data_IF_193637922929
#
_entry.id   IF_193637922929
#
_cell.length_a   1.000
_cell.length_b   1.000
_cell.length_c   1.000
_cell.angle_alpha   90.00
_cell.angle_beta   90.00
_cell.angle_gamma   90.00
#
_symmetry.space_group_name_H-M   'P 1'
#
loop_
_entity.id
_entity.type
_entity.pdbx_description
1 polymer ?
#
# COMPACT_ATOMS: atom_id res chain seq x y z
N UNK A 1 -35.62 9.88 9.88
CA UNK A 1 -34.57 9.54 10.92
C UNK A 1 -33.50 8.67 10.88
N UNK A 2 -33.99 7.99 9.65
CA UNK A 2 -33.20 6.36 9.39
C UNK A 2 -32.09 6.91 8.41
N UNK A 3 -31.69 8.15 7.98
CA UNK A 3 -31.28 8.52 6.82
C UNK A 3 -30.16 9.22 7.26
N UNK A 4 -30.24 10.09 8.45
CA UNK A 4 -29.55 10.64 8.81
C UNK A 4 -28.74 9.61 10.12
N UNK A 5 -28.86 8.02 9.99
CA UNK A 5 -27.79 7.18 11.12
C UNK A 5 -26.72 6.62 10.06
N UNK A 6 -27.28 6.72 8.70
CA UNK A 6 -26.52 6.02 7.23
C UNK A 6 -25.51 6.99 6.95
N UNK A 7 -25.52 8.55 6.90
CA UNK A 7 -24.31 9.31 6.52
C UNK A 7 -23.24 9.77 7.77
N UNK A 8 -23.72 9.21 9.00
CA UNK A 8 -22.64 9.59 9.94
C UNK A 8 -22.01 7.56 10.36
N UNK A 9 -22.19 6.56 9.53
CA UNK A 9 -21.38 5.73 9.51
C UNK A 9 -20.89 5.72 8.17
N UNK A 10 -21.33 6.03 7.37
CA UNK A 10 -20.23 5.92 5.73
C UNK A 10 -19.14 7.66 6.27
N UNK A 11 -19.35 8.30 7.14
CA UNK A 11 -18.56 9.58 7.35
C UNK A 11 -17.70 9.05 8.20
N UNK A 12 -18.06 8.17 9.61
CA UNK A 12 -16.90 7.25 10.32
C UNK A 12 -16.12 6.31 9.37
N UNK A 13 -16.75 5.69 8.15
CA UNK A 13 -15.83 4.81 7.60
C UNK A 13 -14.81 5.75 6.47
N UNK A 14 -15.56 6.99 6.04
CA UNK A 14 -14.29 7.80 4.92
C UNK A 14 -13.61 8.64 6.39
N UNK A 15 -14.04 8.64 7.08
CA UNK A 15 -12.89 9.83 8.37
C UNK A 15 -12.01 8.53 9.05
N UNK A 16 -11.81 7.40 8.78
CA UNK A 16 -10.77 6.55 9.50
C UNK A 16 -9.87 6.51 8.21
N UNK A 17 -9.91 6.52 6.99
CA UNK A 17 -9.49 6.28 5.76
C UNK A 17 -8.81 8.03 5.39
N UNK A 18 -9.56 8.93 6.06
CA UNK A 18 -9.29 10.59 6.12
C UNK A 18 -8.28 10.82 7.16
N UNK A 19 -8.01 10.14 8.64
CA UNK A 19 -7.29 10.20 9.66
C UNK A 19 -6.14 9.76 9.50
N UNK A 20 -5.57 9.21 8.53
CA UNK A 20 -4.57 8.40 7.82
C UNK A 20 -3.32 9.77 6.77
N UNK A 21 -4.52 10.93 6.66
CA UNK A 21 -4.05 11.95 5.90
C UNK A 21 -3.40 13.29 6.77
N UNK A 22 -4.02 13.39 7.36
CA UNK A 22 -3.27 14.83 8.26
C UNK A 22 -2.11 14.71 8.91
N UNK A 23 -1.65 13.83 9.62
CA UNK A 23 -0.66 13.74 9.69
C UNK A 23 0.83 13.57 8.55
N UNK A 24 0.39 13.47 7.13
CA UNK A 24 0.72 13.12 5.90
C UNK A 24 0.71 14.28 4.87
N UNK A 25 -0.33 15.56 5.74
CA UNK A 25 -0.14 16.49 4.75
C UNK A 25 1.59 17.48 5.02
N UNK A 26 1.92 17.92 5.73
CA UNK A 26 3.42 18.51 6.40
C UNK A 26 4.58 17.26 5.79
N UNK A 27 4.49 15.89 5.89
CA UNK A 27 5.51 14.93 4.81
C UNK A 27 5.14 14.88 3.43
N UNK A 28 3.77 15.52 3.12
CA UNK A 28 3.72 15.47 1.34
C UNK A 28 4.18 17.17 1.16
N UNK A 29 4.24 17.97 1.86
CA UNK A 29 5.07 19.31 1.58
C UNK A 29 6.81 19.00 1.15
N UNK A 30 6.79 18.20 2.05
CA UNK A 30 8.58 17.85 1.76
C UNK A 30 9.24 17.28 1.14
N UNK A 31 8.08 16.03 0.35
CA UNK A 31 8.07 14.86 -0.46
C UNK A 31 7.92 15.59 -2.15
N UNK A 32 6.94 16.61 -1.69
CA UNK A 32 6.83 17.76 -2.97
C UNK A 32 8.17 18.43 -3.63
N UNK A 33 8.46 18.93 -2.78
CA UNK A 33 10.09 19.51 -2.79
C UNK A 33 11.01 18.97 -3.02
N UNK A 34 11.15 17.60 -2.52
CA UNK A 34 12.31 16.63 -2.93
C UNK A 34 12.11 16.17 -4.45
N UNK A 35 11.00 16.03 -4.90
CA UNK A 35 10.15 15.66 -5.78
C UNK A 35 10.62 16.26 -7.59
N UNK A 36 10.11 17.54 -6.41
CA UNK A 36 10.84 18.98 -7.75
C UNK A 36 12.24 18.77 -8.12
N UNK A 37 12.81 18.84 -7.20
CA UNK A 37 14.38 18.94 -7.04
C UNK A 37 15.00 17.86 -7.52
N UNK A 38 14.39 17.00 -7.53
CA UNK A 38 14.87 15.31 -8.38
C UNK A 38 14.27 15.92 -9.78
N UNK A 39 12.91 15.72 -10.24
CA UNK A 39 12.20 16.53 -11.40
C UNK A 39 13.44 17.58 -12.34
N UNK A 40 13.59 18.57 -11.53
CA UNK A 40 13.93 19.56 -12.17
C UNK A 40 15.47 19.20 -12.30
N UNK A 41 16.22 18.27 -11.69
CA UNK A 41 17.37 17.87 -11.84
C UNK A 41 17.51 16.73 -12.98
N UNK A 42 16.62 16.39 -13.65
CA UNK A 42 16.37 15.41 -14.74
C UNK A 42 16.51 16.06 -15.80
N UNK A 43 15.55 17.30 -15.80
CA UNK A 43 15.12 18.76 -16.74
C UNK A 43 16.30 18.78 -16.93
N UNK A 44 16.74 19.26 -15.95
CA UNK A 44 18.45 20.23 -16.60
C UNK A 44 19.67 19.27 -16.85
N UNK A 45 19.27 18.20 -16.56
CA UNK A 45 20.57 16.86 -16.91
C UNK A 45 20.24 16.20 -18.38
N UNK A 46 18.72 16.58 -18.50
CA UNK A 46 18.24 16.55 -20.04
C UNK A 46 18.05 17.42 -21.02
N UNK A 47 18.10 18.47 -20.47
CA UNK A 47 16.90 19.75 -21.37
C UNK A 47 18.28 20.60 -22.19
N UNK A 48 19.49 19.91 -22.88
CA UNK A 48 20.41 20.87 -23.92
C UNK A 48 20.36 19.75 -25.12
N UNK A 49 19.02 19.21 -25.33
CA UNK A 49 18.94 18.77 -26.83
C UNK A 49 17.68 19.23 -27.20
N UNK A 50 17.82 20.29 -27.63
CA UNK A 50 16.67 21.03 -28.37
C UNK A 50 15.80 21.25 -29.35
N UNK A 51 15.79 19.71 -30.14
CA UNK A 51 15.34 19.51 -31.51
C UNK A 51 15.52 17.97 -31.33
N UNK A 52 14.64 17.03 -30.39
CA UNK A 52 13.93 15.94 -30.52
C UNK A 52 12.63 16.25 -29.59
N UNK A 53 11.53 16.54 -30.57
CA UNK A 53 9.76 16.27 -30.16
C UNK A 53 9.88 14.58 -30.69
N UNK A 54 10.24 13.33 -30.06
CA UNK A 54 10.26 12.77 -29.55
C UNK A 54 10.39 12.21 -28.90
N UNK A 55 9.68 11.30 -28.29
CA UNK A 55 9.20 9.99 -26.70
C UNK A 55 10.17 10.63 -25.59
N UNK A 56 9.63 11.99 -24.78
CA UNK A 56 10.27 11.90 -23.29
C UNK A 56 10.48 10.25 -23.02
N UNK A 57 11.39 8.76 -22.72
CA UNK A 57 11.33 7.72 -22.15
C UNK A 57 10.08 8.00 -20.57
N UNK A 58 8.76 7.89 -20.88
CA UNK A 58 7.90 7.52 -19.82
C UNK A 58 9.30 6.30 -18.51
N UNK A 59 10.09 7.08 -18.20
CA UNK A 59 11.09 6.49 -17.05
C UNK A 59 9.81 5.51 -16.39
N UNK A 60 9.98 4.38 -16.98
CA UNK A 60 9.23 3.21 -15.71
C UNK A 60 9.22 3.65 -14.19
N UNK A 61 7.74 3.70 -14.00
CA UNK A 61 7.80 3.74 -12.22
C UNK A 61 8.57 2.63 -11.37
N UNK A 62 9.20 1.94 -12.04
CA UNK A 62 9.81 0.88 -11.64
C UNK A 62 12.02 1.50 -11.74
N UNK A 63 11.85 1.97 -12.83
CA UNK A 63 13.40 2.58 -12.48
C UNK A 63 13.52 3.83 -11.46
N UNK A 64 12.41 4.42 -11.20
CA UNK A 64 12.14 5.81 -10.52
C UNK A 64 12.20 5.19 -9.35
N UNK A 65 11.41 4.03 -8.81
CA UNK A 65 12.21 3.08 -7.66
C UNK A 65 13.30 2.48 -7.67
N UNK A 66 14.15 1.70 -8.52
CA UNK A 66 15.39 1.41 -8.57
C UNK A 66 15.96 2.79 -8.23
N UNK A 67 16.07 3.80 -8.92
CA UNK A 67 16.92 5.16 -9.00
C UNK A 67 16.75 5.70 -6.76
N UNK A 68 15.21 5.43 -6.68
CA UNK A 68 15.41 6.51 -5.22
C UNK A 68 15.81 5.46 -4.31
N UNK A 69 15.84 4.18 -4.29
CA UNK A 69 16.59 3.05 -3.71
C UNK A 69 17.96 2.45 -3.49
N UNK A 70 18.75 3.22 -4.56
CA UNK A 70 20.21 3.80 -5.05
C UNK A 70 20.88 4.00 -3.71
N UNK A 71 20.43 5.19 -2.82
CA UNK A 71 21.37 5.58 -1.58
C UNK A 71 21.17 3.73 -0.34
N UNK A 72 19.87 3.61 -0.13
CA UNK A 72 19.80 2.54 0.90
C UNK A 72 20.62 1.59 0.65
N UNK A 73 20.61 1.04 -1.16
CA UNK A 73 21.38 -0.35 -1.09
C UNK A 73 22.54 -0.23 -1.06
N UNK A 74 23.73 1.56 -0.87
CA UNK A 74 24.77 1.80 -0.48
C UNK A 74 25.38 1.70 0.74
N UNK A 75 24.05 1.90 1.63
CA UNK A 75 24.66 1.68 3.31
C UNK A 75 24.87 0.46 3.80
N UNK A 76 25.58 0.17 4.94
CA UNK A 76 25.73 -0.47 5.59
C UNK A 76 24.16 -1.56 6.10
N UNK A 77 24.35 -2.42 6.71
CA UNK A 77 23.61 -3.12 7.09
C UNK A 77 23.18 -2.77 8.63
N UNK A 78 23.49 -2.47 9.49
CA UNK A 78 24.11 -1.51 10.61
C UNK A 78 23.40 -0.52 10.58
N UNK A 79 23.94 0.64 9.78
CA UNK A 79 23.32 1.48 9.16
C UNK A 79 22.00 1.80 8.94
N UNK A 80 21.83 0.63 7.53
CA UNK A 80 20.46 1.02 7.08
C UNK A 80 19.51 0.53 8.24
N UNK A 81 19.58 -0.83 9.36
CA UNK A 81 19.02 -0.62 10.16
C UNK A 81 18.81 -0.01 11.30
N UNK A 82 19.75 0.53 11.85
CA UNK A 82 19.76 2.01 12.46
C UNK A 82 18.69 2.92 11.84
N UNK A 83 18.72 3.42 10.88
CA UNK A 83 17.80 4.53 9.82
C UNK A 83 16.36 3.99 9.87
N UNK A 84 16.28 3.00 9.83
CA UNK A 84 14.90 1.99 9.89
C UNK A 84 13.98 2.47 10.77
N UNK A 85 14.99 1.59 11.91
CA UNK A 85 14.53 1.77 13.27
C UNK A 85 14.07 3.31 13.82
N UNK A 86 15.10 4.50 13.75
CA UNK A 86 14.45 5.55 13.86
C UNK A 86 13.71 6.54 12.60
N UNK A 87 13.36 5.75 11.35
CA UNK A 87 12.14 6.33 10.78
C UNK A 87 11.24 5.97 11.71
N UNK A 88 10.96 4.76 11.67
CA UNK A 88 10.29 3.60 11.85
C UNK A 88 9.37 3.95 13.64
N UNK A 89 10.26 4.62 14.40
CA UNK A 89 10.08 4.61 15.65
C UNK A 89 9.38 6.00 15.97
N UNK A 90 10.02 6.94 14.80
CA UNK A 90 9.28 8.66 14.91
C UNK A 90 7.75 8.38 14.32
N UNK A 91 7.39 7.64 13.43
CA UNK A 91 6.35 7.40 12.90
C UNK A 91 5.36 6.91 13.76
N UNK A 92 3.86 6.62 13.66
CA UNK A 92 2.56 6.46 14.87
C UNK A 92 2.71 4.95 14.88
N UNK A 93 3.63 3.52 14.22
CA UNK A 93 4.10 2.55 13.97
C UNK A 93 4.82 2.28 14.99
N UNK A 94 5.73 3.26 15.65
CA UNK A 94 6.44 2.54 17.04
C UNK A 94 6.60 1.54 18.18
N UNK A 95 4.79 1.49 18.29
CA UNK A 95 4.56 0.78 19.36
C UNK A 95 4.26 -0.84 18.82
N UNK A 96 4.33 -0.67 17.74
CA UNK A 96 4.53 -1.99 16.56
C UNK A 96 5.46 -2.63 16.56
N UNK A 97 6.43 -1.79 16.39
CA UNK A 97 8.50 -2.15 16.63
C UNK A 97 8.46 -2.58 17.35
N UNK A 98 8.11 -2.02 18.58
CA UNK A 98 8.38 -2.53 20.24
C UNK A 98 8.08 -3.89 20.27
N UNK A 99 6.67 -4.36 19.44
CA UNK A 99 6.11 -5.95 19.19
C UNK A 99 6.72 -7.02 19.34
N UNK A 100 7.18 -6.06 17.76
CA UNK A 100 7.58 -6.90 16.55
C UNK A 100 8.83 -6.25 15.58
N UNK A 101 10.20 -6.70 16.51
CA UNK A 101 11.69 -6.33 16.49
C UNK A 101 11.73 -6.74 14.98
N UNK A 102 11.41 -7.68 14.72
CA UNK A 102 11.79 -8.76 13.04
C UNK A 102 10.90 -7.77 11.94
N UNK A 103 10.11 -6.70 12.35
CA UNK A 103 9.73 -5.76 10.86
C UNK A 103 10.96 -5.08 10.61
N UNK A 104 11.87 -4.63 10.96
CA UNK A 104 13.22 -3.33 11.18
C UNK A 104 13.89 -4.51 10.06
N UNK A 105 14.26 -5.49 10.26
CA UNK A 105 14.97 -6.30 9.58
C UNK A 105 14.46 -6.45 7.93
N UNK A 106 12.91 -6.96 8.42
CA UNK A 106 12.09 -7.33 6.99
C UNK A 106 12.05 -5.87 6.18
N UNK A 107 11.74 -4.67 6.56
CA UNK A 107 12.04 -3.76 5.98
C UNK A 107 13.67 -3.41 5.32
N UNK A 108 14.23 -3.10 6.17
CA UNK A 108 16.11 -3.19 5.73
C UNK A 108 15.99 -3.84 5.06
N UNK A 109 15.58 -5.61 4.57
CA UNK A 109 15.90 -6.84 3.31
C UNK A 109 15.19 -5.73 2.15
N UNK A 110 13.98 -5.54 2.70
CA UNK A 110 13.22 -4.89 1.09
C UNK A 110 13.75 -3.76 0.62
N UNK A 111 14.36 -2.99 1.51
CA UNK A 111 15.14 -1.84 0.93
C UNK A 111 16.29 -2.20 0.09
N UNK A 112 16.87 -3.03 0.73
CA UNK A 112 18.24 -3.46 -0.08
C UNK A 112 18.04 -3.97 -1.30
N UNK A 113 16.94 -5.20 -1.19
CA UNK A 113 16.80 -6.26 -2.32
C UNK A 113 16.24 -5.50 -4.22
N UNK A 114 17.15 -5.70 -5.45
CA UNK A 114 17.11 -4.74 -6.33
C UNK A 114 15.91 -5.05 -7.01
N UNK A 115 14.93 -5.93 -6.62
CA UNK A 115 13.64 -6.27 -7.47
C UNK A 115 12.73 -6.02 -6.67
N UNK A 116 12.41 -6.22 -5.35
CA UNK A 116 11.36 -6.77 -4.49
C UNK A 116 10.28 -5.35 -4.53
N UNK A 117 10.90 -3.79 -3.77
CA UNK A 117 10.01 -2.64 -3.91
C UNK A 117 10.02 -2.50 -5.60
N UNK A 118 10.74 -2.76 -6.66
CA UNK A 118 10.68 -2.13 -8.19
C UNK A 118 9.47 -3.02 -8.55
N UNK A 119 9.42 -4.50 -8.19
CA UNK A 119 8.49 -5.58 -8.89
C UNK A 119 7.15 -4.61 -8.11
N UNK A 120 7.11 -4.71 -6.87
CA UNK A 120 5.50 -4.28 -6.75
C UNK A 120 5.40 -2.59 -7.34
N UNK A 121 5.93 -2.29 -7.43
CA UNK A 121 5.82 -1.07 -8.60
C UNK A 121 5.03 -1.38 -9.94
N UNK A 122 5.24 -2.47 -10.43
CA UNK A 122 4.70 -2.56 -11.75
C UNK A 122 3.73 -3.61 -11.35
N UNK A 123 2.73 -3.80 -9.82
CA UNK A 123 0.88 -3.64 -9.64
C UNK A 123 0.36 -2.11 -10.27
N UNK A 124 1.11 -0.77 -10.17
CA UNK A 124 0.39 0.45 -11.02
C UNK A 124 0.79 0.38 -12.25
N UNK A 125 1.58 -0.10 -12.88
CA UNK A 125 1.82 0.14 -14.42
C UNK A 125 0.99 -1.05 -14.97
N UNK A 126 0.20 -1.91 -14.34
CA UNK A 126 -0.06 -3.25 -14.83
C UNK A 126 -1.71 -2.39 -14.64
N UNK A 127 -2.10 -1.51 -15.46
CA UNK A 127 -3.48 -0.98 -16.19
C UNK A 127 -4.58 -1.48 -15.89
N UNK A 128 -4.10 -2.58 -17.32
CA UNK A 128 -5.50 -3.91 -17.48
C UNK A 128 -5.80 -4.81 -16.30
N UNK A 129 -5.24 -5.28 -15.63
CA UNK A 129 -5.21 -6.10 -14.37
C UNK A 129 -5.45 -5.52 -13.21
N UNK A 130 -4.99 -4.17 -13.05
CA UNK A 130 -5.88 -3.29 -12.04
C UNK A 130 -7.64 -2.83 -12.41
N UNK A 131 -7.51 -2.41 -13.47
CA UNK A 131 -9.43 -2.58 -13.69
C UNK A 131 -9.74 -3.74 -13.21
N UNK A 132 -9.41 -5.00 -14.27
CA UNK A 132 -9.97 -6.57 -13.33
C UNK A 132 -10.64 -6.12 -12.37
N UNK A 133 -9.43 -6.05 -11.24
CA UNK A 133 -9.10 -6.02 -9.96
C UNK A 133 -10.12 -4.98 -9.07
N UNK A 134 -10.41 -3.83 -9.94
CA UNK A 134 -11.43 -2.76 -9.16
C UNK A 134 -12.69 -3.08 -9.65
N UNK A 135 -13.12 -4.38 -10.99
CA UNK A 135 -14.32 -4.49 -11.23
C UNK A 135 -14.82 -5.91 -10.39
N UNK A 136 -13.60 -6.80 -9.82
CA UNK A 136 -14.20 -8.07 -9.11
C UNK A 136 -14.15 -7.58 -7.49
N UNK A 137 -13.50 -6.23 -7.41
CA UNK A 137 -14.13 -5.65 -5.70
C UNK A 137 -15.12 -4.97 -6.01
N UNK A 138 -15.63 -4.25 -7.15
CA UNK A 138 -17.12 -3.81 -6.97
C UNK A 138 -18.01 -5.09 -7.08
N UNK A 139 -17.82 -6.24 -7.54
CA UNK A 139 -18.40 -6.99 -7.06
C UNK A 139 -18.38 -8.14 -6.11
N UNK A 140 -17.41 -7.37 -5.11
CA UNK A 140 -17.53 -8.39 -3.83
C UNK A 140 -18.28 -7.21 -2.87
N UNK A 141 -17.90 -6.42 -3.09
CA UNK A 141 -18.96 -5.09 -2.21
C UNK A 141 -20.77 -5.44 -2.49
N UNK A 142 -20.99 -5.04 -3.67
CA UNK A 142 -22.56 -5.75 -4.55
C UNK A 142 -22.90 -7.46 -3.32
N UNK A 143 -21.80 -8.34 -3.76
CA UNK A 143 -22.11 -9.56 -3.23
C UNK A 143 -22.18 -8.97 -1.62
N UNK A 144 -21.07 -8.70 -1.00
CA UNK A 144 -21.40 -8.39 0.98
C UNK A 144 -22.95 -7.66 1.04
N UNK A 145 -23.53 -7.04 0.19
CA UNK A 145 -24.60 -6.17 0.00
C UNK A 145 -25.66 -7.37 0.32
N UNK A 146 -25.79 -8.38 -1.17
CA UNK A 146 -26.60 -9.17 -1.23
C UNK A 146 -26.52 -10.23 0.25
N UNK A 147 -25.37 -10.72 0.27
CA UNK A 147 -25.57 -11.60 1.58
C UNK A 147 -25.87 -10.82 2.65
N UNK A 148 -25.71 -9.76 2.96
CA UNK A 148 -26.24 -8.74 4.39
C UNK A 148 -27.57 -8.41 4.40
N UNK A 149 -28.26 -8.94 3.27
CA UNK A 149 -30.10 -8.99 3.11
C UNK A 149 -30.22 -10.72 3.22
N UNK A 150 -29.30 -11.42 2.47
CA UNK A 150 -30.22 -13.11 2.93
C UNK A 150 -29.65 -13.26 4.27
N UNK A 151 -29.18 -13.20 4.90
CA UNK A 151 -28.57 -13.46 5.96
C UNK A 151 -29.30 -12.64 7.35
N UNK A 152 -30.10 -11.46 6.92
CA UNK A 152 -30.52 -10.70 8.03
C UNK A 152 -31.61 -11.33 7.86
N UNK A 153 -32.37 -11.94 9.81
CA UNK A 153 -33.39 -12.52 9.86
C UNK A 153 -33.89 -11.54 10.72
N UNK A 154 -35.01 -11.39 10.64
CA UNK A 154 -36.05 -10.62 11.98
C UNK A 154 -35.87 -11.56 13.09
N UNK A 155 -35.45 -11.21 14.33
CA UNK A 155 -35.48 -11.68 15.79
C UNK A 155 -33.88 -12.23 16.28
N UNK A 156 -33.33 -11.91 15.17
CA UNK A 156 -31.70 -12.14 15.79
C UNK A 156 -31.16 -11.36 16.65
N UNK A 157 -30.80 -12.00 18.01
CA UNK A 157 -30.30 -10.95 18.78
C UNK A 157 -28.80 -9.98 18.65
N UNK A 158 -28.60 -9.12 19.62
CA UNK A 158 -27.47 -7.87 19.09
C UNK A 158 -26.30 -9.04 18.89
N UNK A 159 -25.86 -9.75 20.09
CA UNK A 159 -24.41 -10.41 19.88
C UNK A 159 -24.65 -11.36 18.54
N UNK A 160 -25.55 -12.21 17.93
CA UNK A 160 -25.50 -12.86 16.96
C UNK A 160 -25.62 -12.42 15.53
N UNK A 161 -26.20 -10.80 15.72
CA UNK A 161 -25.74 -10.26 14.47
C UNK A 161 -24.41 -9.65 14.66
N UNK A 162 -23.71 -9.42 15.50
CA UNK A 162 -22.55 -8.44 16.03
C UNK A 162 -21.75 -9.80 14.98
N UNK A 163 -21.58 -11.14 15.20
CA UNK A 163 -21.14 -12.03 15.09
C UNK A 163 -20.83 -12.57 13.68
N UNK A 164 -22.08 -13.00 12.98
CA UNK A 164 -22.69 -12.62 12.03
C UNK A 164 -21.78 -11.11 10.85
N UNK A 165 -22.14 -10.39 11.52
CA UNK A 165 -20.99 -9.06 11.18
C UNK A 165 -19.80 -9.25 10.89
N UNK A 166 -19.29 -9.89 11.77
CA UNK A 166 -17.72 -10.15 11.60
C UNK A 166 -17.50 -11.25 11.13
N UNK A 167 -18.00 -12.47 11.30
CA UNK A 167 -17.57 -13.28 9.62
C UNK A 167 -17.63 -13.03 8.74
N UNK A 168 -18.54 -12.29 7.94
CA UNK A 168 -18.70 -11.59 6.81
C UNK A 168 -17.77 -10.41 6.49
N UNK A 169 -17.57 -9.82 7.80
CA UNK A 169 -16.50 -9.10 6.99
C UNK A 169 -14.85 -9.77 7.10
N UNK A 170 -14.75 -11.00 7.88
CA UNK A 170 -13.65 -11.80 7.51
C UNK A 170 -13.30 -11.94 6.11
N UNK A 171 -14.46 -12.73 5.77
CA UNK A 171 -14.71 -13.67 5.00
C UNK A 171 -14.51 -12.44 3.08
N UNK A 172 -15.39 -11.67 3.33
CA UNK A 172 -14.87 -10.30 2.31
C UNK A 172 -13.47 -9.69 2.35
N UNK A 173 -12.93 -9.74 3.20
CA UNK A 173 -11.40 -9.01 3.54
C UNK A 173 -10.31 -10.37 3.00
N UNK A 174 -10.59 -11.67 3.49
CA UNK A 174 -9.94 -13.18 2.75
C UNK A 174 -10.03 -12.97 1.32
N UNK A 175 -11.21 -12.65 0.99
CA UNK A 175 -12.02 -12.93 -0.58
C UNK A 175 -11.02 -11.49 -1.69
N UNK A 176 -11.29 -10.16 -0.73
CA UNK A 176 -10.58 -9.07 -1.30
C UNK A 176 -8.79 -9.56 -1.44
N UNK A 177 -8.07 -10.00 -0.33
CA UNK A 177 -6.76 -10.05 -0.39
C UNK A 177 -6.48 -11.40 -1.39
N UNK A 178 -7.44 -12.27 -1.33
CA UNK A 178 -6.91 -13.61 -2.54
C UNK A 178 -7.30 -13.50 -3.59
N UNK A 179 -7.86 -12.23 -4.07
CA UNK A 179 -8.39 -11.69 -5.53
C UNK A 179 -7.02 -11.13 -5.89
N UNK A 180 -6.29 -9.88 -4.77
CA UNK A 180 -5.07 -8.90 -4.72
C UNK A 180 -4.24 -10.09 -5.07
N UNK A 181 -4.00 -10.55 -4.51
CA UNK A 181 -2.68 -11.73 -4.27
C UNK A 181 -2.90 -12.44 -5.77
N UNK A 182 -4.10 -12.77 -6.22
CA UNK A 182 -3.97 -13.72 -7.23
C UNK A 182 -3.76 -12.93 -8.86
N UNK A 183 -4.38 -11.35 -9.11
CA UNK A 183 -3.72 -10.39 -9.60
C UNK A 183 -2.73 -10.17 -9.89
N UNK A 184 -2.00 -10.07 -8.46
CA UNK A 184 -0.27 -9.43 -8.94
C UNK A 184 0.63 -10.45 -8.09
N UNK A 185 0.85 -11.52 -8.07
CA UNK A 185 1.37 -12.81 -7.57
C UNK A 185 2.93 -12.62 -7.92
N UNK A 186 3.69 -12.79 -9.43
CA UNK A 186 3.97 -12.51 -9.63
C UNK A 186 4.75 -10.73 -9.17
N UNK A 187 4.24 -10.30 -9.11
CA UNK A 187 5.21 -9.05 -8.60
C UNK A 187 4.94 -8.85 -7.21
N UNK A 188 3.94 -9.01 -6.21
CA UNK A 188 4.42 -9.49 -5.05
C UNK A 188 5.09 -10.87 -4.37
N UNK A 189 5.45 -11.65 -5.47
CA UNK A 189 6.46 -13.13 -4.88
C UNK A 189 7.99 -12.39 -4.16
N UNK A 190 8.59 -11.62 -5.36
CA UNK A 190 9.93 -11.04 -4.37
C UNK A 190 9.67 -10.72 -3.23
N UNK A 191 9.00 -10.02 -2.69
CA UNK A 191 8.54 -9.25 -1.37
C UNK A 191 8.14 -10.11 -0.55
N UNK A 192 7.41 -11.18 -0.78
CA UNK A 192 7.12 -12.33 -0.08
C UNK A 192 8.11 -13.28 0.21
N UNK A 193 9.40 -13.46 -0.90
CA UNK A 193 10.33 -14.25 -0.36
C UNK A 193 11.09 -13.81 0.57
N UNK A 194 11.21 -12.19 0.69
CA UNK A 194 12.15 -11.97 1.50
C UNK A 194 11.10 -11.66 2.80
N UNK A 195 10.26 -11.43 3.22
CA UNK A 195 9.58 -11.56 4.45
C UNK A 195 9.63 -13.26 4.98
N UNK A 196 9.15 -13.87 3.78
CA UNK A 196 9.20 -15.78 4.80
C UNK A 196 10.72 -15.96 5.38
N UNK A 197 11.59 -15.46 4.44
CA UNK A 197 13.12 -15.88 4.86
C UNK A 197 13.21 -14.86 6.27
N UNK A 198 13.55 -13.72 6.40
CA UNK A 198 13.32 -13.25 7.45
C UNK A 198 12.73 -13.19 8.59
N UNK A 199 11.76 -13.54 8.43
CA UNK A 199 10.81 -14.07 9.77
C UNK A 199 10.83 -15.59 9.79
N UNK A 200 11.20 -16.61 9.23
CA UNK A 200 11.77 -18.01 9.16
C UNK A 200 9.88 -18.25 9.58
N UNK A 201 9.15 -17.98 8.33
CA UNK A 201 7.83 -18.60 8.17
C UNK A 201 8.03 -19.94 7.26
#
# INVERSE_FOLDING_TARGET
>A
MKLLKLSLIIGLLTGAFFSFGSDLEDDLDNIESQMESVVQKAQTQYGQDENKESARPTQSLKETVRMALGPFRKMSDEELHRHVEDSLKRSGTGALIKKYPQTIDVVSELLKDPEALPSLSGVVERRDRLWFFVGINIGIIFFGIALRKLTSKDGDGLVARARKGLIRFFFLNVLRIATFVYFFYDELMPAWYIVKDTLKL
#
